data_IF_881807619582
#
_entry.id   IF_881807619582
#
_cell.length_a   1.000
_cell.length_b   1.000
_cell.length_c   1.000
_cell.angle_alpha   90.00
_cell.angle_beta   90.00
_cell.angle_gamma   90.00
#
_symmetry.space_group_name_H-M   'P 1'
#
loop_
_entity.id
_entity.type
_entity.pdbx_description
1 polymer ?
#
# COMPACT_ATOMS: atom_id res chain seq x y z
N UNK A 1 1.50 -16.28 -13.93
CA UNK A 1 2.07 -15.06 -14.99
C UNK A 1 2.25 -14.18 -13.82
N UNK A 2 3.63 -13.67 -14.25
CA UNK A 2 4.96 -13.20 -13.75
C UNK A 2 4.50 -11.24 -14.12
N UNK A 3 4.68 -10.34 -12.84
CA UNK A 3 4.10 -8.74 -13.13
C UNK A 3 5.15 -8.44 -14.46
N UNK A 4 4.71 -7.48 -14.82
CA UNK A 4 5.61 -7.53 -16.06
C UNK A 4 7.02 -6.33 -15.95
N UNK A 5 7.70 -6.14 -14.44
CA UNK A 5 8.79 -5.83 -14.22
C UNK A 5 9.02 -6.79 -13.24
N UNK A 6 9.17 -8.30 -13.20
CA UNK A 6 9.95 -9.12 -12.71
C UNK A 6 11.13 -9.76 -13.91
N UNK A 7 12.10 -10.14 -13.34
CA UNK A 7 13.30 -10.47 -14.54
C UNK A 7 13.44 -11.78 -13.82
N UNK A 8 14.65 -12.62 -14.49
CA UNK A 8 14.75 -14.06 -13.99
C UNK A 8 15.00 -14.26 -12.57
N UNK A 9 15.20 -12.58 -11.97
CA UNK A 9 15.87 -12.54 -10.82
C UNK A 9 15.02 -12.34 -9.38
N UNK A 10 15.15 -13.60 -8.57
CA UNK A 10 14.17 -13.02 -7.05
C UNK A 10 14.09 -11.57 -6.90
N UNK A 11 12.90 -11.04 -6.59
CA UNK A 11 12.92 -9.73 -6.59
C UNK A 11 12.62 -9.28 -4.89
N UNK A 12 13.43 -7.61 -4.94
CA UNK A 12 13.55 -7.15 -3.34
C UNK A 12 12.44 -6.31 -3.37
N UNK A 13 11.58 -7.11 -2.48
CA UNK A 13 9.97 -5.71 -2.12
C UNK A 13 10.53 -5.18 -0.93
N UNK A 14 10.37 -3.57 -0.65
CA UNK A 14 10.48 -2.95 0.36
C UNK A 14 9.27 -3.22 0.83
N UNK A 15 8.84 -3.53 2.62
CA UNK A 15 7.73 -3.93 3.31
C UNK A 15 7.14 -2.19 3.53
N UNK A 16 6.01 -2.55 3.65
CA UNK A 16 5.11 -0.94 4.13
C UNK A 16 5.03 -0.68 5.71
N UNK A 17 5.78 -0.23 5.87
CA UNK A 17 5.32 0.30 7.42
C UNK A 17 5.40 1.50 7.42
N UNK A 18 3.81 1.58 8.64
CA UNK A 18 3.42 2.59 8.99
C UNK A 18 4.37 3.91 9.95
N UNK A 19 4.49 5.04 9.35
CA UNK A 19 5.56 5.92 9.77
C UNK A 19 7.03 5.70 9.16
N UNK A 20 7.12 4.96 8.68
CA UNK A 20 8.32 4.65 7.95
C UNK A 20 9.05 4.52 6.92
N UNK A 21 7.73 3.85 6.02
CA UNK A 21 7.97 3.55 4.45
C UNK A 21 7.01 4.97 3.62
N UNK A 22 7.72 6.47 3.87
CA UNK A 22 7.41 7.45 3.21
C UNK A 22 8.13 7.76 2.15
N UNK A 23 7.87 9.21 1.44
CA UNK A 23 8.16 8.97 0.00
C UNK A 23 9.87 9.18 0.24
N UNK A 24 10.66 9.62 0.90
CA UNK A 24 11.84 9.92 0.81
C UNK A 24 12.62 8.44 1.50
N UNK A 25 11.89 7.78 2.55
CA UNK A 25 12.99 6.87 2.64
C UNK A 25 12.50 5.29 1.62
N UNK A 26 11.16 5.43 0.70
CA UNK A 26 11.28 4.84 0.04
C UNK A 26 12.40 4.90 -1.70
N UNK A 27 12.66 6.49 -1.41
CA UNK A 27 13.35 6.54 -3.16
C UNK A 27 14.75 6.41 -2.29
N UNK A 28 15.44 6.81 -1.38
CA UNK A 28 16.13 5.86 -1.04
C UNK A 28 16.60 4.38 -0.96
N UNK A 29 15.40 3.70 -0.87
CA UNK A 29 15.39 2.19 -0.55
C UNK A 29 15.64 1.66 -2.22
N UNK A 30 14.76 2.33 -3.33
CA UNK A 30 15.10 2.14 -4.74
C UNK A 30 16.64 2.63 -4.83
N UNK A 31 17.28 3.77 -4.42
CA UNK A 31 18.51 3.57 -5.16
C UNK A 31 19.53 2.72 -4.50
N UNK A 32 19.33 2.00 -3.23
CA UNK A 32 20.33 1.36 -2.57
C UNK A 32 19.71 -0.52 -2.76
N UNK A 33 18.84 -0.59 -4.10
CA UNK A 33 18.48 -1.91 -4.73
C UNK A 33 17.50 -2.90 -4.05
N UNK A 34 16.46 -1.61 -3.56
CA UNK A 34 14.71 -2.31 -3.98
C UNK A 34 14.08 -2.02 -5.08
N UNK A 35 13.64 -3.70 -5.64
CA UNK A 35 13.22 -3.56 -6.63
C UNK A 35 11.77 -3.21 -6.85
N UNK A 36 11.12 -3.21 -5.49
CA UNK A 36 9.56 -3.05 -5.74
C UNK A 36 9.42 -2.63 -4.16
N UNK A 37 8.18 -1.25 -4.83
CA UNK A 37 7.99 -0.53 -3.74
C UNK A 37 6.73 -0.56 -2.80
N UNK A 38 6.59 -0.27 -1.82
CA UNK A 38 5.14 0.12 -1.12
C UNK A 38 5.01 1.26 -0.80
N UNK A 39 3.91 1.81 -0.45
CA UNK A 39 3.74 2.50 0.20
C UNK A 39 3.37 2.52 1.91
N UNK A 40 3.13 3.45 2.84
CA UNK A 40 2.44 3.20 4.11
C UNK A 40 1.15 2.93 3.92
N UNK A 41 0.56 1.79 4.64
CA UNK A 41 -1.12 1.28 4.66
C UNK A 41 -1.93 2.35 5.42
N UNK A 42 -2.82 2.54 4.27
CA UNK A 42 -3.86 3.30 4.43
C UNK A 42 -5.40 2.40 4.53
N UNK A 43 -6.13 2.93 5.26
CA UNK A 43 -7.81 2.76 5.71
C UNK A 43 -8.50 2.70 4.75
N UNK A 44 -9.35 2.07 4.33
CA UNK A 44 -10.16 2.00 3.41
C UNK A 44 -11.39 3.18 3.99
N UNK A 45 -11.81 3.47 4.78
CA UNK A 45 -12.16 4.63 5.48
C UNK A 45 -11.87 5.84 5.34
N UNK A 46 -10.35 5.45 5.29
CA UNK A 46 -10.07 7.33 5.10
C UNK A 46 -9.38 7.81 4.10
N UNK A 47 -9.80 6.38 2.73
CA UNK A 47 -9.54 6.88 1.69
C UNK A 47 -10.79 7.32 1.30
N UNK A 48 -12.30 7.19 1.60
CA UNK A 48 -13.49 7.71 0.99
C UNK A 48 -13.62 9.15 2.03
N UNK A 49 -13.02 8.97 2.68
CA UNK A 49 -13.55 10.99 3.81
C UNK A 49 -12.07 11.79 3.14
N UNK A 50 -11.30 11.48 2.10
CA UNK A 50 -10.01 12.49 0.75
C UNK A 50 -9.75 12.76 2.49
N UNK A 51 -9.36 12.40 3.31
CA UNK A 51 -8.52 13.27 4.38
C UNK A 51 -7.23 13.69 3.69
N UNK A 52 -6.74 14.82 4.33
CA UNK A 52 -5.45 15.50 3.63
C UNK A 52 -4.34 14.57 3.45
N UNK A 53 -4.07 13.65 4.71
CA UNK A 53 -3.14 12.67 5.33
C UNK A 53 -2.66 12.05 4.63
N UNK A 54 -4.28 10.93 4.32
CA UNK A 54 -4.50 10.11 2.96
C UNK A 54 -3.81 10.56 1.67
N UNK A 55 -4.06 11.75 0.94
CA UNK A 55 -3.27 11.76 -0.12
C UNK A 55 -1.56 12.11 0.09
N UNK A 56 -1.22 12.61 1.88
CA UNK A 56 0.13 12.74 1.84
C UNK A 56 0.66 10.90 1.72
N UNK A 57 0.48 10.20 2.45
CA UNK A 57 0.22 8.69 2.62
C UNK A 57 0.88 8.05 0.98
N UNK A 58 0.13 8.64 0.82
CA UNK A 58 -0.28 7.96 -1.35
C UNK A 58 0.78 8.47 -2.18
N UNK A 59 1.11 9.86 -1.97
CA UNK A 59 2.12 10.60 -2.91
C UNK A 59 3.73 9.32 -2.97
N UNK A 60 3.89 9.24 -4.64
CA UNK A 60 4.85 8.89 -5.04
C UNK A 60 4.99 9.54 -6.55
N UNK A 61 6.93 9.60 -6.70
CA UNK A 61 6.88 9.85 -8.04
C UNK A 61 7.18 8.85 -9.14
N UNK A 62 7.58 8.94 -10.67
CA UNK A 62 7.73 8.26 -11.27
C UNK A 62 9.06 7.32 -11.14
N UNK A 63 10.03 8.14 -10.44
CA UNK A 63 11.77 7.11 -9.84
C UNK A 63 11.11 5.72 -8.98
N UNK A 64 9.69 5.92 -8.21
CA UNK A 64 9.19 4.83 -7.32
C UNK A 64 8.99 3.74 -7.57
N UNK A 65 8.54 4.06 -9.26
CA UNK A 65 8.06 2.51 -9.75
C UNK A 65 8.98 1.46 -9.80
N UNK A 66 8.56 0.22 -9.97
CA UNK A 66 6.92 -0.18 -9.44
C UNK A 66 6.78 -0.16 -8.08
N UNK A 67 5.39 0.59 -7.62
CA UNK A 67 5.18 0.68 -6.35
C UNK A 67 3.58 0.64 -6.31
N UNK A 68 3.07 -0.11 -4.94
CA UNK A 68 1.92 -0.45 -4.63
C UNK A 68 1.63 0.15 -3.64
N UNK A 69 -0.03 0.36 -3.19
CA UNK A 69 -0.52 1.33 -2.00
C UNK A 69 -1.41 -0.03 -1.61
N UNK A 70 -0.70 -0.21 0.21
CA UNK A 70 -1.52 -1.13 0.63
C UNK A 70 -2.47 -0.35 0.86
N UNK A 71 -3.95 -1.18 0.66
CA UNK A 71 -5.23 -0.76 2.26
C UNK A 71 -5.70 -1.63 2.96
N UNK A 72 -6.51 -1.37 4.04
CA UNK A 72 -6.62 -2.31 5.18
C UNK A 72 -7.97 -1.64 5.43
N UNK A 73 -9.19 -3.08 5.71
CA UNK A 73 -10.46 -2.61 5.96
C UNK A 73 -11.51 -4.22 5.95
N UNK A 74 -12.11 -3.99 6.48
CA UNK A 74 -12.98 -5.36 7.25
C UNK A 74 -13.76 -5.65 6.30
N UNK A 75 -14.71 -4.67 5.20
CA UNK A 75 -16.07 -4.89 4.30
C UNK A 75 -15.22 -4.62 2.94
N UNK A 76 -15.51 -5.90 2.26
CA UNK A 76 -15.64 -6.08 0.83
C UNK A 76 -15.85 -5.69 -0.18
N UNK A 77 -16.88 -4.48 -0.49
CA UNK A 77 -17.09 -3.54 -1.32
C UNK A 77 -16.53 -2.35 -1.13
N UNK A 78 -16.44 -1.61 0.46
CA UNK A 78 -15.77 -0.72 0.41
C UNK A 78 -14.29 -0.72 0.26
N UNK A 79 -13.71 -1.70 0.32
CA UNK A 79 -11.74 -2.16 -0.04
C UNK A 79 -12.22 -2.21 -1.34
N UNK A 80 -13.02 -2.57 -2.04
CA UNK A 80 -13.09 -2.56 -3.42
C UNK A 80 -13.42 -1.30 -4.33
N UNK A 81 -14.40 -0.44 -3.60
CA UNK A 81 -14.34 0.92 -3.78
C UNK A 81 -13.62 1.32 -3.41
N UNK A 82 -12.35 1.47 -2.65
CA UNK A 82 -11.59 2.25 -2.18
C UNK A 82 -10.21 2.12 -2.84
N UNK A 83 -10.10 0.99 -3.52
CA UNK A 83 -9.11 0.57 -4.11
C UNK A 83 -9.51 1.32 -6.03
N UNK A 84 -10.71 1.05 -6.15
CA UNK A 84 -10.81 2.14 -7.66
C UNK A 84 -10.42 3.41 -7.49
N UNK A 85 -10.56 4.08 -5.85
CA UNK A 85 -10.35 5.68 -5.93
C UNK A 85 -8.59 5.74 -6.01
N UNK A 86 -7.61 4.94 -5.04
CA UNK A 86 -6.57 5.39 -4.99
C UNK A 86 -6.31 4.74 -6.99
N UNK A 87 -6.47 3.79 -7.24
CA UNK A 87 -6.56 3.65 -8.72
C UNK A 87 -6.34 4.94 -9.68
N UNK A 88 -7.78 5.82 -9.44
CA UNK A 88 -8.42 6.72 -9.82
C UNK A 88 -7.65 7.98 -9.72
N UNK A 89 -6.68 8.40 -8.94
CA UNK A 89 -6.31 9.02 -8.06
C UNK A 89 -4.69 9.34 -8.21
N UNK A 90 -3.83 8.04 -7.85
CA UNK A 90 -2.63 7.76 -7.54
C UNK A 90 -1.77 7.19 -9.00
N UNK A 91 -2.69 6.07 -9.59
CA UNK A 91 -2.27 5.13 -10.56
C UNK A 91 -0.75 4.38 -10.23
N UNK A 92 -1.23 3.10 -9.03
CA UNK A 92 -0.04 2.89 -9.01
C UNK A 92 -0.34 1.56 -9.53
N UNK A 93 1.00 1.07 -9.45
CA UNK A 93 1.36 -0.71 -10.47
C UNK A 93 0.51 -1.42 -9.69
N UNK A 94 0.05 -1.75 -8.27
CA UNK A 94 -0.57 -2.82 -7.85
C UNK A 94 -1.42 -2.17 -6.83
N UNK A 95 -2.35 -2.95 -6.32
CA UNK A 95 -2.90 -2.66 -5.04
C UNK A 95 -2.91 -3.91 -3.85
N UNK A 96 -2.30 -3.78 -2.93
CA UNK A 96 -1.46 -4.53 -2.12
C UNK A 96 -3.04 -4.35 -0.88
N UNK A 97 -3.22 -5.88 -0.17
CA UNK A 97 -4.46 -5.75 0.95
C UNK A 97 -3.20 -6.35 2.05
N UNK A 98 -4.15 -5.41 3.48
CA UNK A 98 -2.98 -6.06 4.42
C UNK A 98 -3.82 -6.75 5.66
N UNK A 99 -3.85 -8.07 5.73
CA UNK A 99 -4.35 -8.87 6.52
C UNK A 99 -3.60 -9.48 7.14
N UNK A 100 -2.72 -8.68 7.84
CA UNK A 100 -1.68 -9.71 8.98
C UNK A 100 -1.70 -8.43 10.09
N UNK A 101 -1.81 -7.37 9.77
CA UNK A 101 -1.67 -6.08 11.10
C UNK A 101 -2.54 -6.43 12.19
N UNK A 102 -1.55 -6.80 13.59
CA UNK A 102 -2.09 -7.30 14.46
C UNK A 102 -2.52 -5.94 15.57
N UNK A 103 -1.81 -4.69 15.11
CA UNK A 103 -2.12 -3.42 16.10
C UNK A 103 -3.80 -3.45 16.14
N UNK A 104 -4.03 -3.08 17.67
CA UNK A 104 -5.07 -3.25 18.59
C UNK A 104 -6.05 -2.35 17.80
N UNK A 105 -5.60 -1.24 17.27
CA UNK A 105 -6.63 0.04 16.31
C UNK A 105 -6.84 -0.98 14.83
N UNK A 106 -6.75 -1.80 14.29
CA UNK A 106 -6.74 -2.07 13.05
C UNK A 106 -7.78 -3.33 13.31
N UNK A 107 -7.34 -4.23 14.25
CA UNK A 107 -7.68 -5.37 15.06
C UNK A 107 -9.21 -5.41 15.43
N UNK A 108 -9.34 -4.06 15.82
CA UNK A 108 -10.59 -3.70 16.80
C UNK A 108 -12.02 -3.09 15.60
N UNK A 109 -11.37 -2.87 14.36
CA UNK A 109 -12.37 -2.97 13.19
C UNK A 109 -11.94 -3.87 12.28
N UNK A 110 -12.36 -5.12 12.56
CA UNK A 110 -12.31 -6.13 12.24
C UNK A 110 -11.55 -6.57 10.53
N UNK A 111 -10.11 -5.00 10.58
CA UNK A 111 -9.34 -5.59 9.60
C UNK A 111 -8.06 -5.95 9.71
N UNK A 112 -7.03 -5.99 8.98
CA UNK A 112 -5.98 -7.06 9.72
C UNK A 112 -5.93 -8.71 9.78
N UNK A 113 -5.01 -8.85 10.92
CA UNK A 113 -5.10 -10.20 11.20
C UNK A 113 -6.95 -10.56 12.04
N UNK A 114 -7.24 -9.70 11.94
CA UNK A 114 -9.09 -10.15 11.93
C UNK A 114 -9.79 -11.40 10.72
N UNK A 115 -9.32 -10.88 9.87
CA UNK A 115 -9.50 -11.42 8.45
C UNK A 115 -9.49 -12.36 8.53
N UNK A 116 -8.56 -12.91 9.01
CA UNK A 116 -7.81 -14.81 9.22
C UNK A 116 -8.42 -15.48 10.34
N UNK A 117 -9.33 -15.24 10.85
CA UNK A 117 -10.54 -16.18 11.76
C UNK A 117 -10.99 -16.78 11.25
#
# INVERSE_FOLDING_TARGET
>A
MLLPWFFEQFPLYLAPMAGVSDKIFRQLCKEYGADVLTTEFVSADGIFHRNARTREYLDFDEIERPIGVQLFGADAKHMAEAACQVIDWVRPDFIDLNFRCSVKKVVSRNGGSALLK
#
